data_IF_859632089862
#
_entry.id   IF_859632089862
#
_cell.length_a   1.000
_cell.length_b   1.000
_cell.length_c   1.000
_cell.angle_alpha   90.00
_cell.angle_beta   90.00
_cell.angle_gamma   90.00
#
_symmetry.space_group_name_H-M   'P 1'
#
loop_
_entity.id
_entity.type
_entity.pdbx_description
1 polymer ?
#
# COMPACT_ATOMS: atom_id res chain seq x y z
N UNK A 1 -47.10 31.20 -9.95
CA UNK A 1 -46.59 32.81 -9.70
C UNK A 1 -45.45 32.62 -8.02
N UNK A 2 -44.14 32.18 -8.50
CA UNK A 2 -43.22 32.84 -7.22
C UNK A 2 -41.68 32.86 -8.09
N UNK A 3 -40.96 33.55 -7.98
CA UNK A 3 -39.94 34.34 -8.75
C UNK A 3 -38.71 34.33 -7.73
N UNK A 4 -37.41 33.90 -7.81
CA UNK A 4 -36.53 34.24 -7.11
C UNK A 4 -35.33 33.57 -7.97
N UNK A 5 -34.15 34.33 -8.08
CA UNK A 5 -33.62 35.49 -8.14
C UNK A 5 -32.16 35.02 -8.96
N UNK A 6 -31.65 36.61 -9.21
CA UNK A 6 -30.71 36.54 -10.44
C UNK A 6 -28.93 36.89 -9.17
N UNK A 7 -28.36 36.22 -8.93
CA UNK A 7 -27.09 36.64 -8.26
C UNK A 7 -25.40 37.19 -9.60
N UNK A 8 -25.23 38.12 -9.24
CA UNK A 8 -24.06 39.30 -9.45
C UNK A 8 -22.67 38.70 -9.20
N UNK A 9 -21.55 38.49 -10.01
CA UNK A 9 -20.44 38.43 -9.75
C UNK A 9 -19.62 39.60 -10.16
N UNK A 10 -18.82 39.62 -9.04
CA UNK A 10 -18.04 40.60 -8.72
C UNK A 10 -16.30 40.18 -9.20
N UNK A 11 -15.67 40.91 -10.26
CA UNK A 11 -14.39 41.01 -10.00
C UNK A 11 -13.34 41.38 -9.11
N UNK A 12 -12.71 41.37 -9.01
CA UNK A 12 -11.05 42.07 -8.33
C UNK A 12 -10.04 42.30 -8.92
N UNK A 13 -9.56 43.27 -9.89
CA UNK A 13 -8.23 43.08 -10.30
C UNK A 13 -7.21 43.99 -9.52
N UNK A 14 -6.06 43.38 -9.34
CA UNK A 14 -4.96 44.07 -8.95
C UNK A 14 -4.19 44.68 -9.34
N UNK A 15 -3.37 45.70 -9.85
CA UNK A 15 -2.38 45.79 -10.27
C UNK A 15 -1.15 45.99 -10.02
N UNK A 16 0.21 45.44 -9.81
CA UNK A 16 1.38 45.67 -9.56
C UNK A 16 2.65 46.22 -10.57
N UNK A 17 2.88 47.52 -9.98
CA UNK A 17 3.98 48.12 -10.43
C UNK A 17 5.39 47.61 -10.12
N UNK A 18 6.07 47.25 -11.07
CA UNK A 18 8.02 46.78 -11.16
C UNK A 18 8.35 48.27 -11.19
N UNK A 19 9.16 48.70 -10.00
CA UNK A 19 10.49 49.39 -10.24
C UNK A 19 11.67 48.88 -11.15
N UNK A 20 12.45 49.17 -12.04
CA UNK A 20 13.46 49.06 -12.65
C UNK A 20 14.88 49.33 -11.97
N UNK A 21 15.78 48.43 -11.30
CA UNK A 21 16.98 49.07 -11.02
C UNK A 21 18.06 48.56 -11.85
N UNK A 22 18.69 49.57 -12.49
CA UNK A 22 20.08 49.31 -13.06
C UNK A 22 20.74 48.70 -12.51
N UNK A 23 21.58 47.77 -13.23
CA UNK A 23 23.00 46.92 -12.69
C UNK A 23 24.21 47.41 -13.30
N UNK A 24 24.92 48.07 -12.65
CA UNK A 24 26.71 48.09 -13.27
C UNK A 24 27.15 46.88 -13.47
N UNK A 25 28.02 46.67 -14.26
CA UNK A 25 29.05 45.71 -14.62
C UNK A 25 30.11 45.40 -14.20
N UNK A 26 30.39 44.64 -13.05
CA UNK A 26 31.66 44.62 -12.54
C UNK A 26 32.20 43.09 -13.14
N UNK A 27 32.44 42.65 -14.03
CA UNK A 27 32.34 41.07 -14.49
C UNK A 27 33.66 41.41 -15.41
N UNK A 28 35.30 41.04 -15.44
CA UNK A 28 35.52 40.31 -16.62
C UNK A 28 37.20 39.39 -16.29
N UNK A 29 37.72 39.63 -15.01
CA UNK A 29 38.52 38.85 -14.34
C UNK A 29 38.76 37.52 -14.20
N UNK A 30 37.65 37.40 -13.44
CA UNK A 30 37.50 35.76 -13.00
C UNK A 30 37.17 34.68 -13.92
N UNK A 31 36.70 34.81 -15.25
CA UNK A 31 36.21 34.00 -15.97
C UNK A 31 37.61 33.19 -16.82
N UNK A 32 38.38 34.15 -17.20
CA UNK A 32 39.68 33.70 -17.90
C UNK A 32 40.61 32.61 -17.23
N UNK A 33 40.94 33.31 -16.28
CA UNK A 33 41.74 32.00 -15.03
C UNK A 33 41.14 30.85 -14.82
N UNK A 34 39.94 30.79 -14.88
CA UNK A 34 38.97 29.60 -14.71
C UNK A 34 38.94 28.66 -15.90
N UNK A 35 38.38 29.39 -17.17
CA UNK A 35 38.61 28.79 -18.85
C UNK A 35 40.20 28.27 -18.58
N UNK A 36 41.36 28.95 -18.25
CA UNK A 36 42.40 28.58 -18.72
C UNK A 36 42.88 26.79 -17.34
N UNK A 37 42.14 26.82 -16.07
CA UNK A 37 42.63 25.97 -15.29
C UNK A 37 41.65 24.53 -15.92
N UNK A 38 40.53 24.22 -16.20
CA UNK A 38 39.19 23.58 -17.53
C UNK A 38 39.86 23.04 -18.14
N UNK A 39 40.71 23.83 -19.04
CA UNK A 39 41.43 23.44 -20.34
C UNK A 39 42.55 22.47 -19.52
N UNK A 40 43.51 22.85 -18.96
CA UNK A 40 44.95 22.08 -18.25
C UNK A 40 44.19 20.33 -17.34
N UNK A 41 43.04 20.63 -16.59
CA UNK A 41 42.17 19.64 -16.53
C UNK A 41 42.13 18.54 -17.41
N UNK A 42 41.29 19.06 -18.45
CA UNK A 42 40.69 18.08 -19.45
C UNK A 42 41.98 17.59 -20.44
N UNK A 43 43.64 17.90 -21.12
CA UNK A 43 44.51 17.54 -20.95
C UNK A 43 44.60 16.40 -20.28
N UNK A 44 45.02 16.21 -19.51
CA UNK A 44 45.29 15.56 -18.24
C UNK A 44 44.37 14.63 -17.86
N UNK A 45 43.26 14.80 -18.21
CA UNK A 45 42.44 13.61 -18.06
C UNK A 45 42.39 12.92 -19.40
N UNK A 46 42.80 13.47 -20.42
CA UNK A 46 42.70 12.93 -22.13
C UNK A 46 44.12 11.97 -22.06
N UNK A 47 44.96 12.24 -21.17
CA UNK A 47 46.20 11.23 -20.84
C UNK A 47 46.25 10.05 -19.83
N UNK A 48 44.70 9.73 -19.55
CA UNK A 48 44.41 8.70 -18.63
C UNK A 48 44.55 8.51 -17.48
N UNK A 49 44.73 9.84 -16.89
CA UNK A 49 45.02 10.16 -15.09
C UNK A 49 43.62 10.57 -14.87
N UNK A 50 42.69 9.57 -14.29
CA UNK A 50 41.39 9.58 -13.87
C UNK A 50 41.27 10.73 -12.70
N UNK A 51 42.50 10.64 -11.55
CA UNK A 51 42.73 10.88 -10.34
C UNK A 51 43.22 12.07 -10.12
N UNK A 52 43.66 12.83 -11.57
CA UNK A 52 43.73 14.31 -11.79
C UNK A 52 42.78 14.75 -12.07
N UNK A 53 41.67 14.40 -12.39
CA UNK A 53 40.51 14.70 -13.01
C UNK A 53 39.33 14.72 -11.68
N UNK A 54 39.67 13.92 -10.61
CA UNK A 54 39.25 13.75 -9.94
C UNK A 54 39.60 15.00 -8.38
N UNK A 55 40.04 15.14 -8.88
CA UNK A 55 40.51 16.14 -8.26
C UNK A 55 40.35 17.59 -8.73
N UNK A 56 40.59 17.70 -9.25
CA UNK A 56 40.12 19.06 -10.05
C UNK A 56 38.26 19.07 -9.63
N UNK A 57 37.46 18.54 -8.93
CA UNK A 57 36.18 18.52 -8.97
C UNK A 57 36.15 17.98 -7.40
N UNK A 58 37.18 18.12 -6.59
CA UNK A 58 36.59 18.09 -4.99
C UNK A 58 36.05 19.49 -4.47
N UNK A 59 35.03 19.19 -4.01
CA UNK A 59 34.07 20.44 -3.74
C UNK A 59 35.18 21.08 -2.10
N UNK A 60 35.10 22.64 -2.46
CA UNK A 60 36.17 23.73 -2.58
C UNK A 60 35.38 24.09 -1.14
N UNK A 61 35.80 23.23 0.20
CA UNK A 61 35.77 23.86 1.60
C UNK A 61 35.36 25.34 1.74
N UNK A 62 34.39 25.79 2.50
CA UNK A 62 34.72 27.41 2.82
C UNK A 62 35.95 27.73 3.57
N UNK A 63 36.66 26.75 4.39
CA UNK A 63 38.27 27.49 4.80
C UNK A 63 39.35 26.96 3.59
N UNK A 64 39.00 26.32 2.68
CA UNK A 64 40.57 26.47 1.98
C UNK A 64 40.36 27.88 0.76
N UNK A 65 38.25 28.50 0.33
CA UNK A 65 38.44 29.68 -0.19
C UNK A 65 38.75 30.73 0.58
N UNK A 66 38.65 30.95 1.92
CA UNK A 66 39.41 31.80 2.59
C UNK A 66 40.44 32.08 2.99
N UNK A 67 41.26 30.47 2.52
CA UNK A 67 42.97 30.76 2.65
C UNK A 67 43.34 31.15 0.83
N UNK A 68 42.45 30.86 0.23
CA UNK A 68 42.45 32.06 -1.20
C UNK A 68 42.04 33.39 -1.23
N UNK A 69 41.44 34.08 -0.44
CA UNK A 69 41.29 35.41 -0.55
C UNK A 69 39.93 35.74 -1.06
N UNK A 70 38.73 34.36 -1.53
CA UNK A 70 37.46 34.27 -1.73
C UNK A 70 36.67 33.89 -0.90
N UNK A 71 35.49 34.76 -1.16
CA UNK A 71 34.08 35.16 -0.09
C UNK A 71 33.84 33.67 -0.02
N UNK A 72 33.51 33.24 0.97
CA UNK A 72 33.03 31.68 1.83
C UNK A 72 31.56 31.55 1.04
N UNK A 73 31.13 30.33 0.48
CA UNK A 73 30.17 30.08 0.07
C UNK A 73 28.90 30.35 1.11
N UNK A 74 27.62 30.88 0.62
CA UNK A 74 26.76 30.95 1.20
C UNK A 74 26.35 29.47 1.59
N UNK A 75 25.65 29.42 3.21
CA UNK A 75 25.14 28.16 3.74
C UNK A 75 24.28 27.75 2.60
N UNK A 76 24.49 26.47 2.19
CA UNK A 76 23.15 25.59 1.55
C UNK A 76 21.95 24.93 2.48
N UNK A 77 20.88 26.30 2.53
CA UNK A 77 20.25 25.78 3.40
C UNK A 77 20.14 24.50 3.25
N UNK A 78 20.21 23.17 3.91
CA UNK A 78 19.78 22.17 3.92
C UNK A 78 18.23 22.66 4.63
N UNK A 79 17.12 22.03 3.41
CA UNK A 79 15.97 21.99 3.60
C UNK A 79 15.29 21.75 4.76
N UNK A 80 14.66 22.07 5.26
CA UNK A 80 14.40 22.06 6.75
C UNK A 80 14.16 21.06 7.14
N UNK A 81 14.68 20.70 7.94
CA UNK A 81 15.26 19.16 9.09
C UNK A 81 13.45 18.94 9.18
N UNK A 82 13.10 18.11 8.90
CA UNK A 82 11.36 17.85 8.84
C UNK A 82 12.06 17.51 10.43
N UNK A 83 11.26 17.74 11.28
CA UNK A 83 11.12 17.48 12.63
C UNK A 83 11.13 15.71 12.63
N UNK A 84 12.46 15.34 12.97
CA UNK A 84 12.31 14.00 12.93
C UNK A 84 10.74 13.41 13.98
N UNK A 85 9.67 12.99 12.65
CA UNK A 85 8.45 12.38 13.73
C UNK A 85 9.44 11.87 14.60
N UNK A 86 8.38 12.07 16.16
CA UNK A 86 8.77 10.93 17.26
C UNK A 86 8.59 9.77 16.83
N UNK A 87 9.49 8.82 16.80
CA UNK A 87 9.26 7.27 16.58
C UNK A 87 7.52 6.86 16.56
N UNK A 88 6.79 6.64 15.56
CA UNK A 88 5.75 6.36 16.29
C UNK A 88 5.64 5.13 16.81
N UNK A 89 4.27 5.21 18.07
CA UNK A 89 4.40 4.19 19.14
C UNK A 89 3.70 3.34 18.96
N UNK A 90 3.55 3.19 16.91
CA UNK A 90 2.68 1.74 16.66
C UNK A 90 3.18 0.45 17.34
N UNK A 91 1.91 -0.05 17.77
CA UNK A 91 2.46 -1.06 18.44
C UNK A 91 2.82 -2.41 17.18
N UNK A 92 4.15 -3.11 18.08
CA UNK A 92 4.80 -4.04 17.22
C UNK A 92 3.80 -5.10 16.95
N UNK A 93 3.54 -5.14 15.38
CA UNK A 93 2.69 -6.31 14.80
C UNK A 93 3.87 -7.46 15.07
N UNK A 94 3.00 -8.58 15.14
CA UNK A 94 3.29 -10.09 15.01
C UNK A 94 3.01 -10.81 14.11
N UNK A 95 3.77 -11.57 13.21
CA UNK A 95 3.40 -12.30 12.34
C UNK A 95 2.52 -13.77 12.59
N UNK A 96 1.21 -13.68 12.37
CA UNK A 96 0.49 -14.73 12.13
C UNK A 96 0.84 -16.00 11.24
N UNK A 97 0.29 -17.06 11.24
CA UNK A 97 0.71 -18.32 10.30
C UNK A 97 -0.42 -19.62 10.64
N UNK A 98 -1.30 -19.61 9.81
CA UNK A 98 -2.71 -21.02 9.93
C UNK A 98 -2.84 -21.19 8.62
N UNK A 99 -3.69 -22.33 9.31
CA UNK A 99 -4.68 -22.55 8.24
C UNK A 99 -5.87 -22.41 8.21
N UNK A 100 -7.12 -21.78 7.15
CA UNK A 100 -8.59 -21.01 7.43
C UNK A 100 -9.69 -22.10 8.07
N UNK A 101 -9.84 -23.00 8.86
CA UNK A 101 -10.86 -23.80 9.15
C UNK A 101 -12.30 -22.56 9.17
N UNK A 102 -13.23 -23.64 8.46
CA UNK A 102 -14.78 -22.66 8.07
C UNK A 102 -15.44 -24.30 8.76
N UNK A 103 -16.30 -22.90 10.05
CA UNK A 103 -17.43 -23.53 9.91
C UNK A 103 -19.07 -23.33 10.50
N UNK A 104 -19.69 -24.08 10.36
CA UNK A 104 -21.39 -23.74 10.05
C UNK A 104 -21.70 -22.72 11.51
N UNK A 105 -21.76 -21.61 11.12
CA UNK A 105 -22.93 -20.80 11.96
C UNK A 105 -23.79 -21.01 12.57
N UNK A 106 -24.84 -21.77 11.68
CA UNK A 106 -26.34 -22.64 11.99
C UNK A 106 -26.33 -23.68 12.74
N UNK A 107 -24.83 -24.62 12.42
CA UNK A 107 -25.00 -26.02 13.15
C UNK A 107 -23.58 -25.85 14.22
N UNK A 108 -23.15 -25.19 14.29
CA UNK A 108 -21.78 -25.42 15.01
C UNK A 108 -20.49 -26.40 14.34
N UNK A 109 -21.00 -27.23 13.41
CA UNK A 109 -20.17 -28.00 12.79
C UNK A 109 -19.00 -27.21 12.01
N UNK A 110 -17.66 -28.24 11.64
CA UNK A 110 -16.77 -27.73 11.08
C UNK A 110 -16.90 -28.55 9.36
N UNK A 111 -17.00 -27.74 8.73
CA UNK A 111 -17.21 -28.25 7.09
C UNK A 111 -15.74 -28.23 6.77
N UNK A 112 -14.76 -28.28 7.37
CA UNK A 112 -13.22 -28.51 6.84
C UNK A 112 -12.50 -27.08 7.34
N UNK A 113 -11.04 -27.37 5.79
CA UNK A 113 -10.02 -26.25 6.23
C UNK A 113 -10.56 -25.65 4.45
N UNK A 114 -9.83 -24.24 4.30
CA UNK A 114 -10.14 -23.82 2.95
C UNK A 114 -8.58 -24.19 2.22
N UNK A 115 -9.11 -24.91 0.97
CA UNK A 115 -8.15 -25.57 -0.07
C UNK A 115 -7.37 -24.65 -0.61
N UNK A 116 -6.11 -25.20 -1.01
CA UNK A 116 -5.50 -24.39 -1.64
C UNK A 116 -6.33 -24.58 -2.93
N UNK A 117 -6.29 -23.24 -3.76
CA UNK A 117 -7.28 -22.97 -4.75
C UNK A 117 -6.77 -23.30 -5.74
N UNK A 118 -6.89 -24.42 -6.80
CA UNK A 118 -6.45 -24.89 -7.58
C UNK A 118 -6.76 -24.26 -9.03
N UNK A 119 -5.59 -23.25 -10.11
CA UNK A 119 -6.41 -22.04 -10.85
C UNK A 119 -7.15 -22.64 -11.85
N UNK A 120 -8.41 -23.36 -11.44
CA UNK A 120 -9.35 -23.74 -12.46
C UNK A 120 -10.63 -23.00 -11.79
N UNK A 121 -10.44 -21.72 -13.03
CA UNK A 121 -11.36 -20.63 -12.67
C UNK A 121 -12.81 -20.90 -12.19
N UNK A 122 -13.37 -22.28 -12.06
CA UNK A 122 -14.68 -23.41 -12.34
C UNK A 122 -15.13 -23.26 -10.33
N UNK A 123 -14.93 -22.33 -10.03
CA UNK A 123 -15.94 -22.08 -8.84
C UNK A 123 -16.54 -23.48 -8.03
N UNK A 124 -16.08 -25.02 -7.93
CA UNK A 124 -16.42 -25.86 -7.17
C UNK A 124 -15.04 -26.24 -6.22
N UNK A 125 -15.07 -26.69 -5.13
CA UNK A 125 -14.16 -27.36 -4.23
C UNK A 125 -13.28 -26.27 -3.32
N UNK A 126 -13.63 -25.50 -2.62
CA UNK A 126 -13.10 -25.09 -1.80
C UNK A 126 -12.83 -25.17 -0.30
N UNK A 127 -13.58 -26.09 -0.23
CA UNK A 127 -12.77 -27.19 1.29
C UNK A 127 -12.18 -28.20 1.12
N UNK A 128 -11.15 -28.67 2.37
CA UNK A 128 -10.44 -29.78 2.29
C UNK A 128 -11.15 -30.38 3.39
N UNK A 129 -11.85 -31.64 3.58
CA UNK A 129 -12.11 -32.01 5.13
C UNK A 129 -11.13 -32.43 5.84
N UNK A 130 -9.89 -32.51 5.56
CA UNK A 130 -8.66 -33.04 6.48
C UNK A 130 -7.67 -31.52 6.70
N UNK A 131 -6.59 -31.60 7.42
CA UNK A 131 -6.42 -30.57 7.58
C UNK A 131 -4.59 -31.05 7.16
N UNK A 132 -4.48 -31.41 5.99
CA UNK A 132 -3.05 -31.46 5.58
C UNK A 132 -2.45 -30.26 5.03
N UNK A 133 -0.89 -29.93 4.87
CA UNK A 133 -0.52 -29.37 4.45
C UNK A 133 -0.26 -29.18 2.59
N UNK A 134 -0.58 -30.01 2.41
CA UNK A 134 -0.73 -30.85 0.69
C UNK A 134 -1.77 -30.33 0.26
N UNK A 135 -3.24 -30.21 1.11
CA UNK A 135 -4.41 -29.93 0.66
C UNK A 135 -5.17 -28.58 1.44
N UNK A 136 -4.63 -27.89 2.04
CA UNK A 136 -4.92 -26.91 2.73
C UNK A 136 -4.16 -25.66 2.87
N UNK A 137 -4.99 -24.68 2.33
CA UNK A 137 -3.90 -23.32 2.17
C UNK A 137 -3.53 -22.94 3.71
N UNK A 138 -2.28 -21.85 3.54
CA UNK A 138 -1.89 -21.62 4.36
C UNK A 138 -1.16 -20.08 4.02
N UNK A 139 -1.92 -19.04 5.36
CA UNK A 139 -1.79 -17.95 5.15
C UNK A 139 -1.53 -17.58 6.22
N UNK A 140 -0.33 -16.22 5.92
CA UNK A 140 0.29 -15.11 7.25
C UNK A 140 -0.19 -13.96 6.52
N UNK A 141 0.01 -13.36 8.05
CA UNK A 141 -0.51 -11.39 7.77
C UNK A 141 0.02 -10.92 9.47
N UNK A 142 0.32 -10.28 9.31
CA UNK A 142 0.50 -9.38 10.72
C UNK A 142 -0.55 -8.96 11.20
N UNK A 143 -0.40 -8.92 13.03
CA UNK A 143 -1.21 -8.37 13.69
C UNK A 143 -1.48 -7.68 14.73
N UNK A 144 -2.03 -6.91 15.62
CA UNK A 144 -1.31 -6.49 17.02
C UNK A 144 -2.27 -7.24 18.68
N UNK A 145 -1.62 -7.68 18.97
CA UNK A 145 -1.89 -8.41 19.97
C UNK A 145 -2.83 -7.94 20.74
N UNK A 146 -3.94 -8.21 21.52
CA UNK A 146 -5.09 -7.75 22.44
C UNK A 146 -5.86 -6.76 21.87
N UNK A 147 -5.78 -6.45 20.62
CA UNK A 147 -7.12 -5.41 19.81
C UNK A 147 -7.11 -6.34 18.40
N UNK A 148 -8.67 -5.64 18.23
CA UNK A 148 -9.23 -6.68 16.45
C UNK A 148 -7.92 -6.28 15.57
N UNK A 149 -7.83 -6.64 14.64
CA UNK A 149 -6.47 -6.33 13.97
C UNK A 149 -7.52 -6.08 12.51
N UNK A 150 -7.24 -4.58 11.68
CA UNK A 150 -8.33 -4.31 10.37
C UNK A 150 -7.28 -4.22 9.11
N UNK A 151 -7.44 -4.43 8.42
CA UNK A 151 -7.16 -4.20 6.80
C UNK A 151 -5.99 -5.31 7.10
N UNK A 152 -6.08 -6.31 7.10
CA UNK A 152 -4.85 -7.71 6.59
C UNK A 152 -4.65 -8.13 5.84
N UNK A 153 -3.61 -7.92 5.25
CA UNK A 153 -3.25 -8.83 4.42
C UNK A 153 -2.77 -10.21 4.45
N UNK A 154 -3.94 -11.11 3.95
CA UNK A 154 -3.84 -12.08 3.71
C UNK A 154 -3.06 -12.89 2.53
N UNK A 155 -1.42 -13.07 3.28
CA UNK A 155 -0.60 -13.71 1.81
C UNK A 155 -0.87 -15.09 2.27
N UNK A 156 -0.98 -16.03 1.02
CA UNK A 156 -0.91 -16.81 0.68
C UNK A 156 0.42 -17.43 0.44
N UNK A 157 1.19 -18.75 1.53
CA UNK A 157 1.86 -19.18 1.60
C UNK A 157 2.48 -20.14 0.76
N UNK A 158 1.53 -21.57 0.28
CA UNK A 158 1.29 -22.33 -0.52
C UNK A 158 -0.22 -22.11 -1.61
N UNK A 159 0.53 -21.42 -2.63
CA UNK A 159 -0.59 -21.36 -3.29
C UNK A 159 -0.72 -22.46 -4.62
N UNK A 160 -1.69 -22.92 -4.94
CA UNK A 160 -1.57 -23.81 -5.69
C UNK A 160 -1.07 -23.63 -7.61
N UNK A 161 -1.15 -21.96 -7.84
CA UNK A 161 -0.34 -21.00 -8.70
C UNK A 161 0.36 -19.92 -8.26
N UNK A 162 1.46 -19.53 -9.35
CA UNK A 162 1.77 -18.38 -8.84
C UNK A 162 1.47 -16.87 -8.75
N UNK A 163 -0.08 -16.97 -9.46
CA UNK A 163 -1.21 -15.77 -9.55
C UNK A 163 -1.83 -15.11 -8.14
N UNK A 164 -1.64 -16.58 -7.45
CA UNK A 164 -2.66 -16.67 -6.48
C UNK A 164 -2.27 -16.38 -5.09
N UNK A 165 -1.46 -15.17 -4.54
CA UNK A 165 -0.60 -14.79 -3.20
C UNK A 165 -1.22 -14.37 -2.76
N UNK A 166 -2.90 -13.86 -2.98
CA UNK A 166 -3.54 -13.68 -1.54
C UNK A 166 -5.24 -13.88 -1.95
N UNK A 167 -5.53 -14.14 -0.28
CA UNK A 167 -6.88 -14.56 -0.37
C UNK A 167 -7.64 -13.56 -0.05
N UNK A 168 -9.09 -13.45 -1.13
CA UNK A 168 -9.98 -12.56 -0.58
C UNK A 168 -10.23 -11.44 -1.79
N UNK A 169 -9.94 -11.73 -3.03
CA UNK A 169 -10.15 -10.84 -3.98
C UNK A 169 -11.62 -11.55 -4.40
N UNK A 170 -12.70 -10.74 -4.10
CA UNK A 170 -13.97 -11.57 -4.31
C UNK A 170 -14.59 -11.06 -5.46
N UNK A 171 -15.34 -11.74 -6.50
CA UNK A 171 -15.50 -11.20 -7.48
C UNK A 171 -17.21 -10.41 -7.17
N UNK A 172 -17.31 -9.15 -7.63
CA UNK A 172 -18.63 -8.44 -7.40
C UNK A 172 -18.99 -8.13 -9.18
N UNK A 173 -20.13 -8.62 -9.10
CA UNK A 173 -20.82 -8.83 -10.87
C UNK A 173 -21.69 -7.65 -9.98
N UNK A 174 -21.32 -6.31 -9.86
CA UNK A 174 -22.15 -5.03 -9.72
C UNK A 174 -21.62 -4.42 -10.22
N UNK A 175 -22.35 -3.41 -11.32
CA UNK A 175 -21.98 -1.93 -11.73
C UNK A 175 -21.83 -0.94 -11.13
N UNK A 176 -21.86 -0.84 -9.49
CA UNK A 176 -21.84 0.47 -8.93
C UNK A 176 -20.13 1.13 -9.06
N UNK A 177 -20.33 2.60 -10.02
CA UNK A 177 -18.97 2.80 -10.30
C UNK A 177 -18.49 3.92 -9.03
N UNK A 178 -18.57 3.31 -7.41
CA UNK A 178 -18.26 3.82 -6.32
C UNK A 178 -17.26 3.66 -5.87
N UNK A 179 -15.69 3.42 -5.90
CA UNK A 179 -14.68 3.66 -4.89
C UNK A 179 -14.16 5.08 -5.03
N UNK A 180 -14.21 6.20 -4.26
CA UNK A 180 -13.33 7.41 -4.20
C UNK A 180 -11.31 6.98 -3.86
N UNK A 181 -11.11 7.70 -4.77
CA UNK A 181 -9.71 7.61 -4.63
C UNK A 181 -8.86 7.82 -3.39
N UNK A 182 -8.70 6.83 -2.74
CA UNK A 182 -7.93 6.85 -1.06
C UNK A 182 -8.02 5.74 -0.61
N UNK A 183 -8.77 4.96 -1.05
CA UNK A 183 -9.00 3.28 0.05
C UNK A 183 -7.93 2.62 -0.72
N UNK A 184 -6.56 2.50 0.25
CA UNK A 184 -5.42 1.87 -0.23
C UNK A 184 -5.91 0.31 -0.44
N UNK A 185 -6.50 -0.48 -1.44
CA UNK A 185 -5.99 -1.31 -2.41
C UNK A 185 -5.32 -1.82 -2.54
N UNK A 186 -3.80 -2.33 -2.05
CA UNK A 186 -2.81 -2.43 -2.87
C UNK A 186 -2.79 -3.65 -4.12
N UNK A 187 -2.29 -3.22 -5.05
CA UNK A 187 -2.84 -3.65 -6.27
C UNK A 187 -3.19 -5.35 -6.79
N UNK A 188 -4.68 -5.63 -6.82
CA UNK A 188 -4.61 -6.65 -8.00
C UNK A 188 -4.93 -5.47 -9.51
N UNK A 189 -4.03 -5.10 -10.08
CA UNK A 189 -3.95 -4.95 -11.13
C UNK A 189 -4.82 -6.37 -12.41
N UNK A 190 -5.69 -6.15 -12.12
CA UNK A 190 -6.76 -6.94 -12.35
C UNK A 190 -8.53 -6.33 -12.82
N UNK A 191 -9.01 -5.98 -14.14
CA UNK A 191 -10.26 -5.38 -14.84
C UNK A 191 -11.08 -4.49 -14.06
N UNK A 192 -11.55 -3.44 -13.92
CA UNK A 192 -13.00 -2.97 -13.66
C UNK A 192 -13.92 -3.86 -13.32
N UNK A 193 -13.96 -3.84 -11.65
CA UNK A 193 -15.45 -5.01 -11.54
C UNK A 193 -14.85 -5.81 -9.98
N UNK A 194 -13.61 -5.78 -9.75
CA UNK A 194 -13.12 -7.01 -8.39
C UNK A 194 -12.79 -6.13 -7.82
N UNK A 195 -13.73 -6.07 -6.07
CA UNK A 195 -13.82 -5.33 -5.27
C UNK A 195 -13.08 -6.48 -3.60
N UNK A 196 -11.86 -6.69 -3.11
CA UNK A 196 -11.39 -7.54 -2.03
C UNK A 196 -12.37 -6.87 -0.54
N UNK A 197 -12.79 -7.95 0.09
CA UNK A 197 -13.04 -7.54 1.72
C UNK A 197 -11.93 -6.62 2.08
N UNK A 198 -12.57 -5.77 2.96
CA UNK A 198 -11.17 -5.52 4.26
C UNK A 198 -11.37 -6.83 5.38
N UNK A 199 -10.58 -7.43 5.51
CA UNK A 199 -10.19 -8.70 6.30
C UNK A 199 -10.21 -8.22 7.84
N UNK A 200 -10.20 -8.52 8.54
CA UNK A 200 -10.28 -8.70 9.83
C UNK A 200 -9.99 -9.89 10.90
N UNK A 201 -9.09 -9.51 12.24
CA UNK A 201 -8.58 -10.65 12.89
C UNK A 201 -8.77 -10.49 14.52
N UNK A 202 -9.34 -11.65 14.95
CA UNK A 202 -9.72 -11.09 16.06
C UNK A 202 -9.00 -11.87 16.61
N UNK A 203 -7.70 -12.12 17.97
CA UNK A 203 -6.58 -12.49 18.18
C UNK A 203 -6.83 -13.48 19.19
N UNK A 204 -7.94 -12.97 20.34
CA UNK A 204 -8.71 -13.77 21.16
C UNK A 204 -9.53 -15.04 21.15
N UNK A 205 -9.87 -14.88 19.93
CA UNK A 205 -10.57 -16.07 19.47
C UNK A 205 -10.24 -16.80 18.21
N UNK A 206 -9.25 -16.12 17.17
CA UNK A 206 -8.99 -16.55 16.49
C UNK A 206 -9.24 -16.31 15.07
N UNK A 207 -10.57 -15.51 15.19
CA UNK A 207 -11.91 -15.14 14.20
C UNK A 207 -11.30 -14.40 13.04
N UNK A 208 -11.46 -14.94 11.84
CA UNK A 208 -11.03 -13.68 10.97
C UNK A 208 -12.52 -13.56 10.21
N UNK A 209 -12.67 -12.09 10.02
CA UNK A 209 -14.07 -11.80 9.73
C UNK A 209 -13.67 -10.61 8.13
N UNK A 210 -15.21 -10.80 7.79
CA UNK A 210 -14.75 -9.49 6.64
C UNK A 210 -15.19 -8.17 6.82
N UNK A 211 -15.17 -6.68 6.70
CA UNK A 211 -15.29 -5.57 6.61
C UNK A 211 -15.73 -5.14 5.19
N UNK A 212 -16.79 -4.63 5.28
CA UNK A 212 -16.52 -3.46 3.92
C UNK A 212 -16.61 -1.95 4.52
N UNK A 213 -16.00 -1.55 3.48
CA UNK A 213 -16.26 0.25 3.70
C UNK A 213 -17.10 1.00 2.64
N UNK A 214 -18.61 1.67 3.20
CA UNK A 214 -19.62 1.85 2.21
C UNK A 214 -18.99 3.64 1.69
N UNK A 215 -18.37 3.94 0.81
CA UNK A 215 -17.84 5.10 0.38
C UNK A 215 -18.61 6.21 0.27
N UNK A 216 -19.72 5.85 0.34
CA UNK A 216 -21.47 7.23 0.44
C UNK A 216 -21.46 7.73 1.50
N UNK A 217 -21.76 6.95 2.82
CA UNK A 217 -21.72 7.05 4.24
C UNK A 217 -20.72 6.69 4.87
N UNK A 218 -19.15 6.52 4.32
CA UNK A 218 -18.29 6.61 5.20
C UNK A 218 -18.14 5.93 6.45
N UNK A 219 -18.66 4.89 6.59
CA UNK A 219 -19.15 3.97 7.46
C UNK A 219 -18.09 2.48 6.94
N UNK A 220 -17.44 2.06 8.18
CA UNK A 220 -17.66 -0.21 7.87
C UNK A 220 -19.12 -0.94 8.36
N UNK A 221 -19.21 -1.55 7.78
CA UNK A 221 -20.31 -2.43 7.55
C UNK A 221 -19.57 -3.66 7.90
N UNK A 222 -19.94 -4.59 8.82
CA UNK A 222 -19.69 -5.87 8.87
C UNK A 222 -20.19 -6.86 8.49
N UNK A 223 -19.70 -7.75 7.77
CA UNK A 223 -20.28 -8.76 6.55
C UNK A 223 -20.44 -10.78 7.45
N UNK A 224 -21.17 -10.70 6.73
CA UNK A 224 -21.37 -12.22 7.17
C UNK A 224 -20.87 -12.68 5.57
N UNK A 225 -19.53 -13.97 5.76
CA UNK A 225 -19.75 -14.62 5.35
C UNK A 225 -20.25 -15.70 5.04
N UNK A 226 -20.89 -16.17 3.32
CA UNK A 226 -21.73 -17.05 3.48
C UNK A 226 -20.99 -18.16 2.78
N UNK A 227 -21.10 -19.39 2.72
CA UNK A 227 -20.76 -20.46 1.77
C UNK A 227 -22.04 -21.13 0.86
N UNK A 228 -21.77 -21.13 -0.47
CA UNK A 228 -22.37 -21.29 -1.74
C UNK A 228 -22.11 -22.28 -2.32
N UNK A 229 -22.89 -23.69 -2.00
CA UNK A 229 -22.39 -24.56 -3.29
C UNK A 229 -20.69 -25.44 -3.13
N UNK A 230 -20.10 -24.76 -2.92
CA UNK A 230 -18.31 -24.81 -3.09
C UNK A 230 -17.85 -23.76 -3.27
N UNK A 231 -18.57 -22.52 -3.31
CA UNK A 231 -17.83 -20.83 -3.15
C UNK A 231 -18.06 -20.40 -1.62
N UNK A 232 -17.82 -19.15 -1.51
CA UNK A 232 -18.10 -17.93 -0.27
C UNK A 232 -18.28 -16.90 -1.55
N UNK A 233 -19.25 -15.92 -0.42
CA UNK A 233 -19.62 -15.13 -0.40
C UNK A 233 -19.76 -14.34 0.77
N UNK A 234 -19.34 -12.38 1.01
CA UNK A 234 -19.64 -11.75 1.95
C UNK A 234 -20.91 -11.02 1.59
N UNK A 235 -21.73 -10.71 2.27
CA UNK A 235 -22.95 -10.38 2.82
C UNK A 235 -23.16 -9.43 3.95
N UNK A 236 -23.95 -8.37 3.56
CA UNK A 236 -24.33 -7.72 4.80
C UNK A 236 -25.76 -8.24 5.57
N UNK A 237 -26.35 -8.77 4.61
CA UNK A 237 -27.39 -9.92 4.86
C UNK A 237 -27.17 -10.85 3.71
N UNK A 238 -28.14 -12.48 4.72
CA UNK A 238 -28.30 -13.50 3.79
C UNK A 238 -28.67 -13.31 2.21
N UNK A 239 -27.62 -13.61 1.30
CA UNK A 239 -28.11 -12.76 -0.05
C UNK A 239 -29.62 -13.96 -0.48
N UNK A 240 -30.53 -13.51 -1.29
CA UNK A 240 -32.02 -13.76 -1.98
C UNK A 240 -31.89 -13.89 -3.11
N UNK A 241 -31.98 -15.43 -3.54
CA UNK A 241 -31.91 -15.50 -4.94
C UNK A 241 -30.82 -16.91 -5.19
N UNK A 242 -29.96 -17.22 -4.63
CA UNK A 242 -28.83 -18.28 -4.47
C UNK A 242 -29.72 -19.20 -4.08
N UNK A 243 -30.54 -19.65 -3.81
CA UNK A 243 -31.32 -21.24 -3.34
C UNK A 243 -31.35 -21.63 -2.43
N UNK A 244 -31.79 -22.54 -1.38
CA UNK A 244 -31.60 -22.90 -0.26
C UNK A 244 -30.10 -23.36 0.28
N UNK A 245 -29.44 -23.67 -0.32
CA UNK A 245 -27.80 -23.10 0.01
C UNK A 245 -26.83 -22.88 0.59
N UNK A 246 -27.26 -21.49 0.91
CA UNK A 246 -26.61 -20.39 1.63
C UNK A 246 -26.70 -20.70 2.78
N UNK A 247 -25.43 -20.73 3.73
CA UNK A 247 -25.30 -20.88 5.12
C UNK A 247 -24.48 -19.98 5.67
N UNK A 248 -24.12 -19.35 6.45
CA UNK A 248 -23.75 -18.21 7.34
C UNK A 248 -22.41 -18.96 7.98
N UNK A 249 -21.70 -18.96 7.68
CA UNK A 249 -20.05 -19.79 7.92
C UNK A 249 -19.02 -18.59 8.82
N UNK A 250 -17.96 -19.02 10.10
CA UNK A 250 -17.30 -18.34 10.27
C UNK A 250 -15.65 -19.15 9.89
N UNK A 251 -14.88 -17.91 9.78
CA UNK A 251 -13.57 -18.29 9.56
C UNK A 251 -12.53 -18.38 10.74
N UNK A 252 -12.24 -19.41 11.10
CA UNK A 252 -10.86 -19.61 12.25
C UNK A 252 -9.71 -19.73 11.79
N UNK A 253 -8.57 -19.13 12.24
CA UNK A 253 -6.95 -19.22 12.20
C UNK A 253 -6.75 -20.57 13.21
N UNK A 254 -6.64 -21.52 12.21
CA UNK A 254 -5.63 -22.83 12.99
C UNK A 254 -4.37 -23.18 12.75
N UNK A 255 -3.54 -23.01 14.09
CA UNK A 255 -2.31 -23.54 13.62
C UNK A 255 -2.22 -24.80 12.89
N UNK A 256 -1.20 -24.86 11.81
CA UNK A 256 -1.07 -25.87 11.05
C UNK A 256 -0.14 -27.26 11.88
N UNK A 257 -0.52 -28.37 11.71
CA UNK A 257 -0.43 -29.17 12.06
C UNK A 257 1.38 -29.60 12.15
N UNK A 258 2.10 -29.55 13.25
CA UNK A 258 3.61 -29.64 13.34
C UNK A 258 3.77 -30.77 12.08
N UNK A 259 4.91 -30.42 10.99
CA UNK A 259 5.38 -30.77 10.02
C UNK A 259 6.65 -31.93 11.32
N UNK A 260 6.57 -33.29 11.17
CA UNK A 260 7.39 -33.98 11.86
C UNK A 260 8.89 -33.54 11.35
N UNK A 261 9.54 -33.65 11.87
CA UNK A 261 11.01 -33.15 11.56
C UNK A 261 11.63 -34.83 11.13
N UNK A 262 11.76 -34.36 10.09
CA UNK A 262 12.51 -35.17 8.31
C UNK A 262 13.61 -36.30 9.08
#
# INVERSE_FOLDING_TARGET
MKSFASLTLFSLTAAATFASAALTPSRTQSTARHAEQLQAAARDAARGDMAAYNRAFEPVTNAKRMARGLPPLKPRRRGAHTARDAASSTPAQLAQRCNIAVTSLTTGNSLGFMNRQTANYIFYDFLSATQTAADTMIVSFGYTPGQVSRGLDLRVENPATSFMNYFGAIAYQGQSASIAAGAQVAPATQSSGFESAVWTYDPASGNIGALWYDPASGTTIDYDIYYLGGSFLTAASPPTGFGTNVMPVKFTCVMPPAIPPA
#
